data_IF_781688087350
#
_entry.id   IF_781688087350
#
_cell.length_a   1.000
_cell.length_b   1.000
_cell.length_c   1.000
_cell.angle_alpha   90.00
_cell.angle_beta   90.00
_cell.angle_gamma   90.00
#
_symmetry.space_group_name_H-M   'P 1'
#
loop_
_entity.id
_entity.type
_entity.pdbx_description
1 polymer ?
#
# COMPACT_ATOMS: atom_id res chain seq x y z
N UNK A 1 -6.08 10.20 17.64
CA UNK A 1 -4.61 9.26 16.36
C UNK A 1 -5.41 8.58 15.59
N UNK A 2 -6.02 7.26 15.61
CA UNK A 2 -6.75 6.27 14.62
C UNK A 2 -7.34 7.58 13.45
N UNK A 3 -8.28 8.24 14.02
CA UNK A 3 -8.98 8.82 13.09
C UNK A 3 -8.44 10.27 12.32
N UNK A 4 -7.39 10.92 13.11
CA UNK A 4 -6.36 11.69 11.99
C UNK A 4 -5.56 10.76 10.97
N UNK A 5 -5.04 9.85 11.34
CA UNK A 5 -4.29 8.89 10.30
C UNK A 5 -5.59 8.46 9.49
N UNK A 6 -6.28 8.26 9.44
CA UNK A 6 -7.45 7.67 8.63
C UNK A 6 -7.58 8.83 7.44
N UNK A 7 -8.21 10.35 7.91
CA UNK A 7 -8.04 11.30 7.06
C UNK A 7 -7.13 11.69 6.35
N UNK A 8 -5.73 11.26 6.87
CA UNK A 8 -4.32 11.35 5.99
C UNK A 8 -4.59 10.56 5.00
N UNK A 9 -5.12 9.37 5.30
CA UNK A 9 -4.97 7.99 4.00
C UNK A 9 -5.79 8.41 3.11
N UNK A 10 -6.63 9.39 2.69
CA UNK A 10 -8.02 10.03 2.17
C UNK A 10 -7.26 11.36 1.38
N UNK A 11 -6.68 11.93 2.09
CA UNK A 11 -5.92 12.77 1.49
C UNK A 11 -4.94 12.73 0.13
N UNK A 12 -4.18 12.03 0.70
CA UNK A 12 -3.08 11.32 -0.42
C UNK A 12 -3.87 10.64 -1.05
N UNK A 13 -4.77 9.66 -1.28
CA UNK A 13 -5.00 8.93 -2.01
C UNK A 13 -6.24 10.03 -3.21
N UNK A 14 -6.42 10.99 -2.78
CA UNK A 14 -6.98 11.98 -3.53
C UNK A 14 -5.40 12.95 -3.98
N UNK A 15 -4.51 13.53 -3.52
CA UNK A 15 -3.69 14.11 -4.44
C UNK A 15 -3.40 12.51 -5.22
N UNK A 16 -3.25 11.55 -5.20
CA UNK A 16 -2.65 10.38 -6.31
C UNK A 16 -3.27 10.92 -7.44
N UNK A 17 -4.59 10.61 -7.46
CA UNK A 17 -5.56 10.91 -8.72
C UNK A 17 -4.95 12.04 -9.67
N UNK A 18 -4.73 13.33 -9.10
CA UNK A 18 -4.34 14.42 -9.58
C UNK A 18 -3.19 14.53 -10.18
N UNK A 19 -2.12 14.01 -9.80
CA UNK A 19 -0.45 13.80 -10.28
C UNK A 19 -0.33 13.18 -11.43
N UNK A 20 0.24 13.91 -12.14
CA UNK A 20 0.71 13.39 -13.49
C UNK A 20 2.31 12.62 -13.55
N UNK A 21 3.34 13.19 -12.79
CA UNK A 21 4.84 12.86 -12.91
C UNK A 21 4.92 11.32 -12.01
N UNK A 22 5.40 10.48 -12.60
CA UNK A 22 5.53 9.30 -12.28
C UNK A 22 6.78 9.39 -11.10
N UNK A 23 7.34 10.17 -10.61
CA UNK A 23 8.44 10.13 -9.47
C UNK A 23 7.50 10.63 -8.07
N UNK A 24 6.46 12.00 -8.40
CA UNK A 24 6.01 12.03 -7.90
C UNK A 24 4.23 11.66 -7.09
N UNK A 25 4.28 10.35 -7.89
CA UNK A 25 3.23 9.03 -7.96
C UNK A 25 3.71 8.06 -7.09
N UNK A 26 4.88 8.21 -6.91
CA UNK A 26 5.79 7.18 -6.09
C UNK A 26 6.10 7.24 -4.90
N UNK A 27 6.67 8.93 -4.82
CA UNK A 27 6.55 9.81 -3.61
C UNK A 27 4.98 9.60 -2.20
N UNK A 28 3.79 10.07 -3.27
CA UNK A 28 2.84 9.82 -2.76
C UNK A 28 2.23 8.67 -2.33
N UNK A 29 2.54 7.25 -3.17
CA UNK A 29 2.50 6.11 -2.77
C UNK A 29 2.92 5.64 -1.62
N UNK A 30 4.36 5.85 -0.88
CA UNK A 30 5.21 5.98 -0.04
C UNK A 30 5.20 6.10 1.17
N UNK A 31 4.41 7.67 1.23
CA UNK A 31 3.83 8.07 2.21
C UNK A 31 2.44 7.61 2.92
N UNK A 32 1.82 7.17 1.72
CA UNK A 32 0.06 6.37 2.21
C UNK A 32 0.51 5.32 2.48
N UNK A 33 1.61 4.19 2.21
CA UNK A 33 1.74 2.90 2.83
C UNK A 33 2.68 2.80 3.62
N UNK A 34 3.07 4.01 4.30
CA UNK A 34 3.50 4.49 5.67
C UNK A 34 2.31 4.86 6.74
N UNK A 35 1.57 5.30 6.21
CA UNK A 35 0.32 6.12 7.20
C UNK A 35 -0.38 4.55 6.89
N UNK A 36 -0.77 3.92 6.16
CA UNK A 36 -1.33 3.04 6.02
C UNK A 36 -1.37 1.54 6.61
N UNK A 37 0.03 1.45 7.08
CA UNK A 37 0.61 0.40 8.17
C UNK A 37 0.88 0.59 9.54
N UNK A 38 0.36 2.29 9.88
CA UNK A 38 0.38 2.90 10.53
C UNK A 38 -0.93 2.73 11.61
N UNK A 39 -2.12 2.82 10.34
CA UNK A 39 -3.50 2.86 10.81
C UNK A 39 -3.38 1.26 11.32
N UNK A 40 -3.58 0.48 10.20
CA UNK A 40 -3.50 -1.16 10.56
C UNK A 40 -2.91 -1.93 11.79
N UNK A 41 -1.93 -1.16 12.71
CA UNK A 41 -1.15 -1.58 13.85
C UNK A 41 -2.35 -0.72 14.92
N UNK A 42 -3.02 0.12 14.75
CA UNK A 42 -3.66 0.40 15.67
C UNK A 42 -4.67 -0.39 15.69
N UNK A 43 -5.30 -0.35 14.46
CA UNK A 43 -6.56 -1.51 14.98
C UNK A 43 -6.30 -2.74 14.97
N UNK A 44 -5.61 -2.86 14.93
CA UNK A 44 -4.97 -4.84 15.45
C UNK A 44 -3.96 -4.97 16.28
N UNK A 45 -4.12 -5.20 17.45
CA UNK A 45 -3.27 -5.58 18.69
C UNK A 45 -2.01 -6.61 18.38
N UNK A 46 -1.37 -7.04 17.21
CA UNK A 46 -0.53 -7.52 16.77
C UNK A 46 -0.46 -6.65 15.69
N UNK A 47 1.10 -6.37 15.73
CA UNK A 47 2.24 -5.62 14.98
C UNK A 47 2.56 -6.32 13.86
N UNK A 48 2.22 -7.71 13.49
CA UNK A 48 3.24 -8.46 12.58
C UNK A 48 2.31 -8.24 11.00
N UNK A 49 1.28 -8.12 10.89
CA UNK A 49 0.63 -8.01 9.52
C UNK A 49 1.13 -6.41 9.29
N UNK A 50 0.70 -5.47 10.21
CA UNK A 50 1.58 -3.93 9.70
C UNK A 50 2.86 -4.12 9.09
N UNK A 51 3.66 -4.84 9.85
CA UNK A 51 5.39 -4.86 9.52
C UNK A 51 5.04 -5.88 8.03
N UNK A 52 4.65 -6.97 7.98
CA UNK A 52 4.30 -7.89 6.50
C UNK A 52 3.96 -6.40 5.56
N UNK A 53 2.52 -6.12 5.59
CA UNK A 53 2.41 -4.91 4.58
C UNK A 53 3.55 -3.91 4.30
N UNK A 54 4.00 -3.00 5.59
CA UNK A 54 4.53 -2.17 5.08
C UNK A 54 6.41 -3.18 4.38
N UNK A 55 6.74 -3.79 4.83
CA UNK A 55 7.79 -4.44 3.46
C UNK A 55 7.88 -4.84 2.50
N UNK A 56 6.48 -5.13 2.43
CA UNK A 56 5.58 -5.54 0.65
C UNK A 56 5.79 -4.51 -0.25
N UNK A 57 5.18 -3.84 0.49
CA UNK A 57 4.85 -2.03 -0.42
C UNK A 57 6.17 -1.73 -0.97
N UNK A 58 7.00 -1.53 0.30
CA UNK A 58 8.30 -1.29 -0.20
C UNK A 58 8.88 -1.68 -0.87
N UNK A 59 9.05 -2.83 -1.23
CA UNK A 59 9.66 -3.54 -2.02
C UNK A 59 9.35 -3.85 -3.48
N UNK A 60 8.02 -3.74 -3.69
CA UNK A 60 7.30 -3.27 -4.92
C UNK A 60 7.31 -1.99 -5.38
N UNK A 61 7.39 -1.01 -4.52
CA UNK A 61 7.66 0.40 -5.12
C UNK A 61 9.07 0.51 -5.40
N UNK A 62 10.25 -0.17 -4.77
CA UNK A 62 11.45 0.26 -5.68
C UNK A 62 11.94 -0.28 -6.34
N UNK A 63 11.37 -1.54 -6.90
CA UNK A 63 11.47 -2.17 -8.39
C UNK A 63 10.89 -1.18 -9.45
N UNK A 64 9.43 -0.80 -9.00
CA UNK A 64 8.87 0.45 -9.92
C UNK A 64 9.87 1.76 -10.03
N UNK A 65 10.14 2.11 -9.25
CA UNK A 65 11.30 3.34 -8.77
C UNK A 65 12.35 3.01 -9.99
N UNK A 66 12.97 1.98 -9.69
CA UNK A 66 14.52 1.51 -10.72
C UNK A 66 13.81 1.64 -12.09
N UNK A 67 12.72 0.98 -12.43
CA UNK A 67 12.11 1.05 -13.96
C UNK A 67 12.33 2.45 -14.00
N UNK A 68 11.19 3.38 -13.57
CA UNK A 68 10.86 4.67 -14.05
C UNK A 68 12.22 5.28 -14.50
N UNK A 69 13.30 5.55 -13.07
CA UNK A 69 14.27 6.18 -13.44
C UNK A 69 15.65 5.98 -14.55
N UNK A 70 15.18 4.11 -14.93
CA UNK A 70 15.82 3.57 -16.02
C UNK A 70 15.14 4.20 -17.63
N UNK A 71 13.90 4.52 -17.59
CA UNK A 71 13.50 4.61 -19.03
C UNK A 71 13.16 6.39 -19.08
N UNK A 72 12.94 7.12 -18.37
CA UNK A 72 12.57 8.50 -19.10
C UNK A 72 14.44 9.21 -18.34
N UNK A 73 14.39 10.10 -19.16
CA UNK A 73 15.28 11.28 -18.97
C UNK A 73 14.77 12.57 -17.95
N UNK A 74 15.64 12.55 -17.07
CA UNK A 74 15.24 13.60 -15.65
C UNK A 74 14.31 14.76 -16.27
N UNK A 75 13.10 14.39 -16.61
CA UNK A 75 12.46 15.80 -16.63
C UNK A 75 12.30 16.80 -15.44
N UNK A 76 11.94 18.19 -15.48
CA UNK A 76 11.82 19.01 -14.24
C UNK A 76 10.78 18.72 -14.09
N UNK A 77 10.50 18.52 -12.76
CA UNK A 77 9.67 18.41 -12.02
C UNK A 77 8.30 19.66 -12.01
N UNK A 78 7.15 19.45 -12.52
CA UNK A 78 6.45 20.54 -12.64
C UNK A 78 5.34 20.16 -12.27
N UNK A 79 5.09 20.43 -10.95
CA UNK A 79 4.04 20.36 -9.64
C UNK A 79 2.41 20.93 -10.36
N UNK A 80 1.34 20.32 -10.93
CA UNK A 80 0.22 21.03 -10.96
C UNK A 80 -0.38 22.54 -10.37
N UNK A 81 -0.35 23.36 -10.68
CA UNK A 81 -0.82 24.42 -10.23
C UNK A 81 -2.26 24.58 -10.16
N UNK A 82 -2.75 23.28 -9.63
CA UNK A 82 -4.44 23.28 -9.63
C UNK A 82 -4.77 23.61 -8.70
N UNK A 83 -5.57 24.45 -8.18
CA UNK A 83 -6.82 24.76 -7.17
C UNK A 83 -7.14 23.66 -7.30
N UNK A 84 -7.79 22.55 -7.51
CA UNK A 84 -8.19 20.98 -7.03
C UNK A 84 -7.49 20.18 -5.70
N UNK A 85 -6.76 20.68 -6.09
CA UNK A 85 -5.28 19.98 -5.26
C UNK A 85 -5.51 20.76 -3.88
N UNK A 86 -5.18 21.88 -3.70
CA UNK A 86 -5.86 22.74 -2.48
C UNK A 86 -7.35 22.50 -2.05
N UNK A 87 -8.33 22.13 -2.61
CA UNK A 87 -9.81 21.86 -2.20
C UNK A 87 -9.41 20.38 -1.63
N UNK A 88 -9.37 19.64 -2.39
CA UNK A 88 -9.01 18.46 -1.85
C UNK A 88 -8.49 17.77 -0.75
N UNK A 89 -7.30 19.12 -0.47
CA UNK A 89 -6.35 19.34 1.26
C UNK A 89 -7.50 19.27 1.99
N UNK A 90 -8.29 20.26 1.78
CA UNK A 90 -9.37 20.61 3.04
C UNK A 90 -10.52 19.79 3.41
N UNK A 91 -10.87 18.99 2.57
CA UNK A 91 -11.70 18.12 2.95
C UNK A 91 -12.14 17.40 4.48
N UNK A 92 -10.60 16.58 4.58
CA UNK A 92 -10.17 16.10 6.01
C UNK A 92 -10.25 16.73 6.68
N UNK A 93 -10.14 18.17 6.72
CA UNK A 93 -10.10 19.04 7.98
C UNK A 93 -11.65 19.50 8.23
N UNK A 94 -12.90 20.06 7.60
CA UNK A 94 -14.10 19.36 7.51
C UNK A 94 -14.36 18.52 8.61
N UNK A 95 -14.21 17.19 8.36
CA UNK A 95 -14.37 15.57 8.85
C UNK A 95 -13.93 15.36 10.30
N UNK A 96 -13.10 16.56 10.87
CA UNK A 96 -12.60 16.56 12.28
C UNK A 96 -13.76 16.95 12.81
N UNK A 97 -14.09 18.16 12.52
CA UNK A 97 -15.31 19.02 13.16
C UNK A 97 -16.06 18.39 13.72
N UNK A 98 -16.41 17.24 12.86
CA UNK A 98 -17.84 16.06 12.93
C UNK A 98 -17.60 14.99 14.01
N UNK A 99 -16.30 14.90 14.66
CA UNK A 99 -16.48 13.02 15.38
C UNK A 99 -16.72 13.24 16.94
N UNK A 100 -16.84 14.62 17.65
CA UNK A 100 -16.94 14.65 18.65
C UNK A 100 -18.49 13.24 19.35
N UNK A 101 -19.06 13.70 18.40
CA UNK A 101 -20.08 11.92 18.16
C UNK A 101 -19.65 10.79 18.48
N UNK A 102 -18.77 10.15 17.62
CA UNK A 102 -18.35 8.71 16.71
C UNK A 102 -17.15 8.33 17.90
N UNK A 103 -16.29 8.62 18.80
CA UNK A 103 -15.47 8.47 19.82
C UNK A 103 -16.16 7.64 21.32
N UNK A 104 -17.32 7.94 21.54
CA UNK A 104 -18.15 7.39 22.28
C UNK A 104 -18.34 6.29 22.36
N UNK A 105 -18.12 5.88 20.78
CA UNK A 105 -19.11 3.93 20.72
C UNK A 105 -18.23 2.83 20.66
N UNK A 106 -16.35 3.46 20.47
CA UNK A 106 -15.64 2.38 20.41
C UNK A 106 -14.77 2.20 21.46
N UNK A 107 -15.37 2.46 22.77
CA UNK A 107 -14.71 2.49 24.18
C UNK A 107 -15.10 0.81 24.96
N UNK A 108 -16.36 0.17 24.24
CA UNK A 108 -16.66 -0.87 24.61
C UNK A 108 -16.26 -2.10 23.74
N UNK A 109 -14.94 -2.44 23.25
CA UNK A 109 -14.38 -3.50 22.46
C UNK A 109 -13.43 -3.91 22.88
N UNK A 110 -12.88 -3.67 23.74
CA UNK A 110 -11.27 -3.90 24.06
C UNK A 110 -10.84 -5.01 25.10
N UNK A 111 -12.23 -5.68 25.31
CA UNK A 111 -11.85 -7.21 26.45
C UNK A 111 -12.11 -8.54 25.75
N UNK A 112 -12.15 -8.43 24.51
CA UNK A 112 -12.30 -9.82 23.68
C UNK A 112 -11.48 -10.15 22.76
N UNK A 113 -10.09 -8.69 22.72
CA UNK A 113 -9.35 -9.39 21.63
C UNK A 113 -8.20 -9.51 21.59
N UNK A 114 -7.45 -9.93 22.66
CA UNK A 114 -6.39 -10.77 23.27
C UNK A 114 -5.69 -12.04 22.87
N UNK A 115 -6.77 -12.73 22.97
CA UNK A 115 -6.90 -14.14 23.03
C UNK A 115 -6.67 -14.73 21.32
N UNK A 116 -7.63 -13.96 20.40
CA UNK A 116 -7.78 -14.15 19.22
C UNK A 116 -6.25 -13.67 18.36
N UNK A 117 -5.47 -12.91 18.74
CA UNK A 117 -4.48 -12.65 17.73
C UNK A 117 -3.51 -13.06 17.70
N UNK A 118 -2.69 -14.56 18.51
CA UNK A 118 -1.98 -15.20 18.47
C UNK A 118 -2.12 -16.30 17.74
N UNK A 119 -3.16 -17.09 17.36
CA UNK A 119 -3.61 -17.59 16.75
C UNK A 119 -3.72 -17.81 15.38
N UNK A 120 -3.94 -16.44 14.99
CA UNK A 120 -4.63 -15.83 13.34
C UNK A 120 -3.28 -16.46 12.34
N UNK A 121 -2.58 -16.15 12.39
CA UNK A 121 -0.99 -17.14 11.79
C UNK A 121 -1.08 -18.58 11.92
N UNK A 122 -0.92 -19.01 12.78
CA UNK A 122 -0.72 -20.54 13.02
C UNK A 122 -1.92 -21.20 12.53
N UNK A 123 -3.47 -20.84 11.82
CA UNK A 123 -4.26 -21.30 11.39
C UNK A 123 -4.36 -21.33 10.29
N UNK A 124 -3.36 -20.79 9.11
CA UNK A 124 -3.31 -21.11 7.65
C UNK A 124 -1.91 -22.58 7.35
N UNK A 125 -1.62 -22.99 8.81
CA UNK A 125 -1.05 -24.06 8.67
C UNK A 125 -1.82 -25.26 9.06
N UNK A 126 -3.34 -25.25 9.61
CA UNK A 126 -4.10 -26.04 9.85
C UNK A 126 -5.35 -26.46 8.76
N UNK A 127 -5.31 -27.56 9.01
CA UNK A 127 -6.68 -27.90 8.05
C UNK A 127 -8.11 -27.72 8.37
N UNK A 128 -8.84 -26.85 7.39
CA UNK A 128 -8.62 -27.03 5.76
C UNK A 128 -8.02 -25.55 5.57
N UNK A 129 -7.91 -24.52 6.14
CA UNK A 129 -6.82 -23.47 5.61
C UNK A 129 -5.71 -23.43 4.76
N UNK A 130 -5.27 -24.97 5.62
CA UNK A 130 -3.29 -24.89 4.64
C UNK A 130 -3.88 -25.12 3.05
N UNK A 131 -5.08 -25.81 2.80
CA UNK A 131 -5.80 -25.84 1.60
C UNK A 131 -5.43 -24.38 0.71
N UNK A 132 -5.59 -23.00 0.90
CA UNK A 132 -5.09 -22.13 0.62
C UNK A 132 -3.72 -21.63 0.35
N UNK A 133 -3.05 -22.47 1.36
CA UNK A 133 -1.56 -22.18 1.57
C UNK A 133 -0.67 -22.47 0.54
N UNK A 134 -1.11 -23.79 -0.06
CA UNK A 134 -1.08 -24.55 -0.92
C UNK A 134 -1.19 -24.46 -2.40
N UNK A 135 -2.28 -23.59 -2.68
CA UNK A 135 -2.77 -22.83 -3.99
C UNK A 135 -1.88 -21.36 -3.89
N UNK A 136 -1.59 -20.84 -3.29
CA UNK A 136 -0.59 -19.65 -3.16
C UNK A 136 0.45 -19.81 -3.34
N UNK A 137 1.54 -21.10 -2.58
CA UNK A 137 2.23 -21.55 -3.34
C UNK A 137 2.91 -22.29 -4.69
N UNK A 138 1.46 -22.37 -5.09
CA UNK A 138 1.74 -23.43 -6.94
C UNK A 138 1.77 -21.35 -7.38
N UNK A 139 0.72 -20.64 -7.01
CA UNK A 139 0.70 -19.35 -7.86
C UNK A 139 1.86 -18.89 -8.17
N UNK A 140 2.33 -18.75 -6.95
CA UNK A 140 3.65 -17.92 -7.05
C UNK A 140 4.97 -18.47 -8.21
N UNK A 141 4.99 -19.82 -7.71
CA UNK A 141 5.55 -20.58 -8.82
C UNK A 141 5.42 -20.66 -10.13
N UNK A 142 4.27 -20.70 -10.64
CA UNK A 142 3.62 -20.41 -12.17
C UNK A 142 3.42 -18.76 -12.45
N UNK A 143 3.91 -17.89 -11.44
CA UNK A 143 4.18 -16.16 -12.10
C UNK A 143 5.82 -16.42 -12.46
N UNK A 144 6.41 -16.93 -11.33
CA UNK A 144 7.81 -16.79 -12.00
C UNK A 144 8.43 -17.36 -12.69
N UNK A 145 7.41 -18.50 -13.09
CA UNK A 145 7.99 -19.40 -14.80
C UNK A 145 7.57 -18.55 -15.66
N UNK A 146 6.07 -17.69 -15.64
CA UNK A 146 5.48 -16.96 -16.65
C UNK A 146 6.73 -15.98 -16.57
N UNK A 147 6.82 -15.18 -15.98
CA UNK A 147 8.26 -13.58 -15.87
C UNK A 147 9.41 -14.28 -16.13
N UNK A 148 9.94 -15.56 -16.11
CA UNK A 148 11.12 -15.71 -16.95
C UNK A 148 10.94 -15.80 -18.17
N UNK A 149 9.69 -16.42 -18.73
CA UNK A 149 9.55 -16.54 -20.02
C UNK A 149 9.26 -15.22 -20.73
N UNK A 150 8.89 -14.48 -20.10
CA UNK A 150 8.33 -13.22 -20.37
C UNK A 150 9.37 -12.18 -20.71
N UNK A 151 10.70 -12.28 -19.76
CA UNK A 151 11.87 -11.48 -19.79
C UNK A 151 12.61 -12.12 -20.62
N UNK A 152 12.75 -13.39 -21.45
CA UNK A 152 13.09 -13.60 -22.71
C UNK A 152 13.03 -13.40 -23.08
N UNK A 153 14.67 -12.31 -23.79
CA UNK A 153 14.50 -11.71 -24.96
C UNK A 153 14.11 -12.34 -26.37
N UNK A 154 13.35 -11.76 -27.38
CA UNK A 154 13.68 -12.58 -28.57
C UNK A 154 14.87 -12.48 -29.27
N UNK A 155 15.31 -13.39 -29.87
CA UNK A 155 16.73 -13.50 -30.46
C UNK A 155 16.30 -12.84 -31.75
N UNK A 156 16.11 -11.62 -31.89
CA UNK A 156 16.02 -11.31 -33.20
C UNK A 156 17.59 -10.66 -33.72
N UNK A 157 18.08 -11.25 -34.68
CA UNK A 157 19.12 -11.32 -35.24
C UNK A 157 20.04 -9.94 -34.76
N UNK A 158 21.25 -9.71 -33.97
CA UNK A 158 22.28 -9.02 -33.90
C UNK A 158 22.97 -8.34 -34.95
N UNK A 159 21.96 -8.23 -35.82
CA UNK A 159 22.80 -6.88 -37.25
C UNK A 159 22.48 -5.31 -36.57
N UNK A 160 23.46 -5.33 -36.58
CA UNK A 160 24.04 -3.42 -36.18
C UNK A 160 23.56 -2.94 -37.68
N UNK A 161 22.93 -1.82 -37.59
CA UNK A 161 22.85 -0.51 -38.45
C UNK A 161 23.03 0.78 -37.60
#
# INVERSE_FOLDING_TARGET
>A
MSNLLLLSTWSLSLAFLVISHPLALGAILMSQTIIVALTSSIFNMNAWFSYILFLVMIGGMLVMFMYMTSVASNEKFKLPKNKILTMLMLVPLILLISQEKMIKNMSCQESYINTFNMASLTKYYTFPANQMLIFLMTYLLFVLIASVKIAKPKTSSLRKK
#
